data_IF_821869514021
#
_entry.id   IF_821869514021
#
_cell.length_a   1.000
_cell.length_b   1.000
_cell.length_c   1.000
_cell.angle_alpha   90.00
_cell.angle_beta   90.00
_cell.angle_gamma   90.00
#
_symmetry.space_group_name_H-M   'P 1'
#
loop_
_entity.id
_entity.type
_entity.pdbx_description
1 polymer ?
#
# COMPACT_ATOMS: atom_id res chain seq x y z
N UNK A 1 -9.49 11.79 1.96
CA UNK A 1 -8.22 11.93 2.59
C UNK A 1 -7.98 10.30 4.01
N UNK A 2 -8.77 9.53 3.83
CA UNK A 2 -8.76 8.54 4.59
C UNK A 2 -7.62 7.71 4.19
N UNK A 3 -7.96 7.07 2.44
CA UNK A 3 -7.14 6.27 1.76
C UNK A 3 -5.58 6.45 1.58
N UNK A 4 -5.28 8.26 1.38
CA UNK A 4 -4.04 8.49 1.72
C UNK A 4 -2.98 8.52 2.61
N UNK A 5 -4.06 8.52 3.77
CA UNK A 5 -3.38 7.96 5.13
C UNK A 5 -2.75 6.41 5.21
N UNK A 6 -4.12 5.91 5.02
CA UNK A 6 -3.68 4.82 4.59
C UNK A 6 -2.99 3.78 3.75
N UNK A 7 -1.97 4.52 3.11
CA UNK A 7 -1.71 4.05 1.88
C UNK A 7 0.31 4.54 2.83
N UNK A 8 0.04 5.79 3.36
CA UNK A 8 1.28 6.30 4.13
C UNK A 8 1.79 5.25 5.31
N UNK A 9 0.54 4.88 6.24
CA UNK A 9 0.53 3.69 7.41
C UNK A 9 0.85 2.11 6.44
N UNK A 10 0.61 1.85 5.72
CA UNK A 10 1.00 0.61 4.89
C UNK A 10 2.38 0.76 4.71
N UNK A 11 2.95 2.06 4.20
CA UNK A 11 4.70 2.18 3.89
C UNK A 11 5.49 2.04 5.24
N UNK A 12 4.63 2.75 5.74
CA UNK A 12 5.41 3.09 7.07
C UNK A 12 5.81 1.37 8.00
N UNK A 13 4.61 0.84 7.93
CA UNK A 13 4.40 -0.92 8.49
C UNK A 13 5.50 -1.95 7.70
N UNK A 14 5.74 -1.34 6.43
CA UNK A 14 6.53 -1.98 5.48
C UNK A 14 7.69 -2.13 5.50
N UNK A 15 8.35 -0.69 5.91
CA UNK A 15 9.73 -0.18 6.00
C UNK A 15 9.84 -0.73 7.56
N UNK A 16 9.35 -0.70 8.71
CA UNK A 16 9.44 -0.97 9.79
C UNK A 16 9.82 -2.57 10.06
N UNK A 17 8.99 -3.53 9.03
CA UNK A 17 9.19 -5.19 9.02
C UNK A 17 10.17 -4.90 8.77
N UNK A 18 11.04 -4.66 7.85
CA UNK A 18 12.10 -4.71 7.18
C UNK A 18 13.20 -4.82 8.05
N UNK A 19 12.96 -3.75 8.92
CA UNK A 19 14.11 -3.04 9.46
C UNK A 19 14.10 -3.86 10.86
N UNK A 20 13.13 -4.47 11.75
CA UNK A 20 13.14 -5.46 12.14
C UNK A 20 13.79 -6.82 11.80
N UNK A 21 13.23 -7.48 11.23
CA UNK A 21 14.31 -8.39 10.27
C UNK A 21 15.68 -8.21 10.22
N UNK A 22 15.92 -7.22 9.60
CA UNK A 22 17.67 -7.02 9.84
C UNK A 22 18.02 -7.07 11.35
N UNK A 23 17.79 -6.66 12.29
CA UNK A 23 18.04 -6.18 13.23
C UNK A 23 18.19 -7.72 13.82
N UNK A 24 16.87 -8.66 14.05
CA UNK A 24 16.54 -10.05 14.14
C UNK A 24 17.49 -10.91 13.84
N UNK A 25 18.39 -10.83 12.25
CA UNK A 25 19.04 -11.60 11.50
C UNK A 25 20.28 -11.22 12.47
N UNK A 26 20.96 -10.31 12.64
CA UNK A 26 22.11 -9.49 13.19
C UNK A 26 22.12 -10.03 14.52
N UNK A 27 20.92 -10.49 15.59
CA UNK A 27 21.27 -11.19 16.64
C UNK A 27 21.34 -12.50 16.29
N UNK A 28 20.73 -12.95 15.70
CA UNK A 28 20.28 -14.68 15.19
C UNK A 28 20.34 -15.31 13.80
N UNK A 29 21.94 -14.86 13.51
CA UNK A 29 22.19 -15.16 11.92
C UNK A 29 21.67 -16.39 10.97
N UNK A 30 21.36 -17.47 12.16
CA UNK A 30 20.69 -18.71 11.77
C UNK A 30 19.17 -18.46 11.27
N UNK A 31 18.64 -17.72 11.45
CA UNK A 31 17.54 -17.71 11.36
C UNK A 31 17.03 -16.84 10.42
N UNK A 32 17.23 -17.34 9.31
CA UNK A 32 16.97 -16.34 7.91
C UNK A 32 15.41 -16.45 7.80
N UNK A 33 14.49 -17.23 8.76
CA UNK A 33 13.18 -16.95 8.43
C UNK A 33 12.64 -15.96 8.81
N UNK A 34 12.99 -14.96 9.70
CA UNK A 34 12.50 -13.31 9.92
C UNK A 34 13.08 -12.57 8.27
N UNK A 35 13.90 -12.47 7.58
CA UNK A 35 14.11 -12.01 6.38
C UNK A 35 12.16 -12.16 5.64
N UNK A 36 12.38 -13.59 5.59
CA UNK A 36 11.47 -14.05 4.48
C UNK A 36 9.73 -13.98 5.36
N UNK A 37 9.74 -13.98 6.60
CA UNK A 37 8.52 -13.36 6.60
C UNK A 37 8.11 -11.83 6.67
N UNK A 38 8.93 -10.83 6.77
CA UNK A 38 9.65 -9.31 6.11
C UNK A 38 9.04 -9.46 4.83
N UNK A 39 9.38 -10.25 3.92
CA UNK A 39 9.47 -10.29 2.67
C UNK A 39 8.31 -10.24 2.36
N UNK A 40 7.42 -11.84 2.65
CA UNK A 40 6.11 -12.13 2.38
C UNK A 40 4.93 -10.80 3.03
N UNK A 41 5.24 -10.12 4.27
CA UNK A 41 4.43 -8.93 4.69
C UNK A 41 4.43 -7.70 3.23
N UNK A 42 5.90 -7.38 3.30
CA UNK A 42 6.45 -6.43 2.07
C UNK A 42 5.06 -6.64 0.83
N UNK A 43 5.41 -8.04 0.16
CA UNK A 43 4.83 -8.13 -0.75
C UNK A 43 2.85 -8.26 -0.48
N UNK A 44 2.16 -8.38 0.68
CA UNK A 44 0.98 -8.46 0.67
C UNK A 44 0.51 -6.71 1.24
N UNK A 45 1.30 -6.12 1.66
CA UNK A 45 1.61 -5.24 1.45
C UNK A 45 1.39 -4.32 0.29
N UNK A 46 2.15 -4.60 -0.58
CA UNK A 46 2.33 -3.90 -2.02
C UNK A 46 1.12 -4.00 -2.77
N UNK A 47 0.65 -5.20 -3.08
CA UNK A 47 -0.45 -5.51 -3.24
C UNK A 47 -1.92 -5.02 -2.69
N UNK A 48 -1.93 -4.52 -1.43
CA UNK A 48 -2.91 -3.46 -0.87
C UNK A 48 -2.83 -2.01 -1.23
N UNK A 49 -1.52 -2.32 -1.60
CA UNK A 49 -0.86 -0.22 -1.76
C UNK A 49 -2.23 -0.11 -3.61
N UNK A 50 -1.88 -1.35 -3.96
CA UNK A 50 -2.01 -1.22 -5.48
C UNK A 50 -3.34 -1.10 -5.78
N UNK A 51 -4.04 -2.07 -4.73
CA UNK A 51 -5.47 -2.06 -4.60
C UNK A 51 -6.42 -0.86 -4.25
N UNK A 52 -6.01 -0.44 -3.17
CA UNK A 52 -6.30 1.28 -3.24
C UNK A 52 -5.98 2.26 -3.62
N UNK A 53 -5.09 2.69 -4.55
CA UNK A 53 -4.60 3.13 -5.65
C UNK A 53 -5.39 2.80 -6.88
N UNK A 54 -5.85 1.91 -7.18
CA UNK A 54 -7.16 1.63 -8.45
C UNK A 54 -8.44 2.18 -8.27
N UNK A 55 -8.99 1.73 -6.53
CA UNK A 55 -10.06 2.03 -5.91
C UNK A 55 -9.96 3.87 -6.22
N UNK A 56 -9.18 4.51 -5.85
CA UNK A 56 -9.02 6.07 -5.74
C UNK A 56 -8.67 6.68 -7.65
N UNK A 57 -8.27 5.67 -8.21
CA UNK A 57 -8.37 6.16 -9.79
C UNK A 57 -9.68 6.16 -10.44
N UNK A 58 -10.44 4.98 -9.71
CA UNK A 58 -11.54 4.93 -10.23
C UNK A 58 -12.53 5.73 -9.85
N UNK A 59 -12.96 6.32 -8.51
CA UNK A 59 -13.59 6.83 -8.06
C UNK A 59 -13.30 9.09 -8.54
N UNK A 60 -11.92 8.97 -9.08
CA UNK A 60 -11.51 9.89 -9.77
C UNK A 60 -12.58 10.22 -11.30
N UNK A 61 -12.09 8.73 -11.69
CA UNK A 61 -12.85 8.54 -12.62
C UNK A 61 -14.11 8.92 -13.07
N UNK A 62 -15.01 8.70 -12.21
CA UNK A 62 -16.35 8.54 -11.99
C UNK A 62 -16.49 9.90 -11.81
N UNK A 63 -16.47 10.49 -10.95
CA UNK A 63 -16.16 12.14 -10.59
C UNK A 63 -16.15 12.83 -11.77
N UNK A 64 -14.67 13.03 -12.42
CA UNK A 64 -15.00 13.35 -13.52
C UNK A 64 -16.02 13.47 -14.77
N UNK A 65 -16.56 12.09 -14.76
CA UNK A 65 -17.61 11.53 -15.81
C UNK A 65 -18.77 12.11 -15.65
N UNK A 66 -19.13 11.92 -14.40
CA UNK A 66 -20.80 12.70 -14.13
C UNK A 66 -20.50 14.53 -14.28
N UNK A 67 -19.31 15.10 -13.95
CA UNK A 67 -18.99 16.50 -14.77
C UNK A 67 -19.07 16.72 -15.91
N UNK A 68 -18.95 16.13 -16.71
CA UNK A 68 -18.91 16.01 -18.07
C UNK A 68 -20.64 15.80 -18.65
N UNK A 69 -21.20 15.14 -18.25
CA UNK A 69 -22.68 14.44 -18.35
C UNK A 69 -23.60 15.91 -18.30
N UNK A 70 -23.27 16.70 -17.37
CA UNK A 70 -24.77 17.57 -17.01
C UNK A 70 -24.64 19.00 -18.24
N UNK A 71 -23.31 19.00 -18.97
CA UNK A 71 -23.18 20.02 -19.76
C UNK A 71 -24.11 19.87 -21.48
N UNK A 72 -24.95 19.05 -21.35
CA UNK A 72 -25.77 19.25 -22.55
C UNK A 72 -27.02 18.91 -22.77
N UNK A 73 -27.68 19.74 -21.62
CA UNK A 73 -29.37 20.11 -22.28
C UNK A 73 -29.39 21.91 -21.92
N UNK A 74 -29.11 22.08 -23.18
CA UNK A 74 -29.95 23.55 -23.41
C UNK A 74 -30.09 23.71 -25.04
#
# INVERSE_FOLDING_TARGET
MDNMHILDRLISIKNNAQARALVELKENPEYNQYIVKADNLESGINQLIIEIQNIILAEQKMSCRNNNSTLWII
#
